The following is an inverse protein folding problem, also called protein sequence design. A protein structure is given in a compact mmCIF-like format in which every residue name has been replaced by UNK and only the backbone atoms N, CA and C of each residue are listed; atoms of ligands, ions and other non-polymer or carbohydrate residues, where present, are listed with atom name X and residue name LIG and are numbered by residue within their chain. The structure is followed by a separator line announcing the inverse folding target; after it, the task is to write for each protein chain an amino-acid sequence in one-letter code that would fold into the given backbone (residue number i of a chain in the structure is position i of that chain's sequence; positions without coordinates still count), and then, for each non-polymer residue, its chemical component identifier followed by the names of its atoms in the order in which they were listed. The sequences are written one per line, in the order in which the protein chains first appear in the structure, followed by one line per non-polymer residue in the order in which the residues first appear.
data_IF_372859894470
#
_entry.id   IF_372859894470
#
_cell.length_a   1.000
_cell.length_b   1.000
_cell.length_c   1.000
_cell.angle_alpha   90.00
_cell.angle_beta   90.00
_cell.angle_gamma   90.00
#
_symmetry.space_group_name_H-M   'P 1'
#
loop_
_entity.id
_entity.type
_entity.pdbx_description
1 polymer ?
#
# COMPACT_ATOMS: atom_id res chain seq x y z
N UNK A 1 9.97 -7.94 -30.65
CA UNK A 1 9.21 -8.03 -29.40
C UNK A 1 9.70 -6.77 -28.42
N UNK A 2 8.51 -6.15 -28.43
CA UNK A 2 8.45 -4.69 -27.97
C UNK A 2 8.99 -5.23 -25.90
N UNK A 3 10.17 -4.14 -25.51
CA UNK A 3 10.41 -4.43 -24.23
C UNK A 3 9.23 -3.21 -23.44
N UNK A 4 8.12 -4.21 -22.60
CA UNK A 4 7.53 -3.76 -21.98
C UNK A 4 7.97 -2.27 -21.39
N UNK A 5 7.80 -1.29 -21.61
CA UNK A 5 8.53 -0.43 -20.63
C UNK A 5 7.84 -0.59 -19.36
N UNK A 6 8.67 -0.50 -18.12
CA UNK A 6 8.20 -0.48 -16.70
C UNK A 6 8.10 0.76 -16.72
N UNK A 7 6.78 1.36 -16.54
CA UNK A 7 5.72 2.38 -16.09
C UNK A 7 6.03 2.76 -14.15
N UNK A 8 6.80 4.16 -14.39
CA UNK A 8 7.55 3.80 -13.34
C UNK A 8 5.96 4.36 -11.81
N UNK A 9 5.59 4.06 -10.94
CA UNK A 9 5.18 4.22 -10.19
C UNK A 9 4.82 6.12 -9.79
N UNK A 10 6.35 6.56 -9.89
CA UNK A 10 6.12 8.10 -9.64
C UNK A 10 5.28 8.89 -10.97
N UNK A 11 5.21 7.98 -12.32
CA UNK A 11 4.26 8.99 -13.50
C UNK A 11 3.20 8.57 -13.38
N UNK A 12 2.61 7.54 -12.58
CA UNK A 12 1.44 7.21 -12.46
C UNK A 12 0.03 8.41 -11.96
N UNK A 13 -0.92 8.53 -12.91
CA UNK A 13 -1.79 9.39 -13.23
C UNK A 13 -3.15 9.09 -13.23
N UNK A 14 -4.42 9.64 -12.55
CA UNK A 14 -5.43 9.34 -13.13
C UNK A 14 -6.29 8.07 -12.53
N UNK A 15 -6.84 6.51 -13.38
CA UNK A 15 -6.88 5.42 -13.52
C UNK A 15 -6.05 4.58 -13.63
N UNK A 16 -4.51 5.28 -14.08
CA UNK A 16 -3.71 3.44 -13.87
C UNK A 16 -3.01 4.06 -12.51
N UNK A 17 -3.68 5.18 -11.78
CA UNK A 17 -2.73 5.37 -10.37
C UNK A 17 -3.39 4.77 -8.90
N UNK A 18 -5.02 4.92 -9.65
CA UNK A 18 -6.16 4.50 -8.93
C UNK A 18 -5.93 2.83 -9.29
N UNK A 19 -6.01 2.40 -10.28
CA UNK A 19 -5.36 1.45 -10.48
C UNK A 19 -4.61 0.10 -9.67
N UNK A 20 -3.21 0.97 -9.50
CA UNK A 20 -2.18 0.22 -9.01
C UNK A 20 -2.45 0.85 -7.45
N UNK A 21 -2.86 2.10 -6.61
CA UNK A 21 -3.12 1.89 -4.88
C UNK A 21 -4.21 0.66 -5.08
N UNK A 22 -4.60 0.25 -5.84
CA UNK A 22 -5.54 -0.73 -5.51
C UNK A 22 -4.98 -1.83 -5.27
N UNK A 23 -4.31 -2.10 -6.04
CA UNK A 23 -3.15 -3.20 -6.01
C UNK A 23 -2.65 -3.64 -5.22
N UNK A 24 -2.09 -2.27 -4.87
CA UNK A 24 -0.95 -2.36 -3.57
C UNK A 24 -1.85 -2.77 -2.21
N UNK A 25 -2.92 -2.45 -2.15
CA UNK A 25 -3.70 -2.56 -0.62
C UNK A 25 -3.90 -4.40 -1.34
N UNK A 26 -4.34 -4.53 -1.89
CA UNK A 26 -4.45 -6.10 -2.50
C UNK A 26 -3.31 -6.83 -1.88
N UNK A 27 -2.15 -6.95 -2.55
CA UNK A 27 -0.86 -7.42 -2.33
C UNK A 27 -0.71 -7.35 -0.79
N UNK A 28 -0.68 -6.23 -0.59
CA UNK A 28 -0.01 -6.17 1.29
C UNK A 28 -1.49 -6.85 1.77
N UNK A 29 -2.34 -6.90 1.97
CA UNK A 29 -3.45 -8.10 2.04
C UNK A 29 -3.27 -9.23 2.01
N UNK A 30 -2.49 -9.73 0.92
CA UNK A 30 -2.38 -11.04 0.47
C UNK A 30 -0.88 -11.18 1.66
N UNK A 31 -0.10 -10.77 1.47
CA UNK A 31 0.92 -10.81 2.71
C UNK A 31 0.90 -10.70 4.16
N UNK A 32 -0.20 -10.03 4.74
CA UNK A 32 -1.07 -9.91 5.69
C UNK A 32 -1.53 -11.65 6.06
N UNK A 33 -2.60 -12.21 5.33
CA UNK A 33 -3.05 -13.14 5.20
C UNK A 33 -2.36 -14.22 5.24
N UNK A 34 -1.30 -13.99 4.96
CA UNK A 34 -0.15 -15.10 4.37
C UNK A 34 0.94 -14.81 5.76
N UNK A 35 0.85 -13.96 6.53
CA UNK A 35 1.89 -13.91 7.81
C UNK A 35 2.96 -13.22 7.46
N UNK A 36 3.24 -12.99 6.09
CA UNK A 36 4.61 -12.23 5.63
C UNK A 36 4.90 -10.22 5.62
N UNK A 37 5.04 -10.04 7.49
CA UNK A 37 4.85 -8.75 8.02
C UNK A 37 5.89 -7.99 7.10
N UNK A 38 6.96 -8.98 6.94
CA UNK A 38 8.11 -7.30 6.30
C UNK A 38 7.57 -7.28 4.79
N UNK A 39 6.92 -8.16 4.41
CA UNK A 39 6.38 -7.91 2.91
C UNK A 39 5.32 -6.81 3.05
N UNK A 40 4.05 -7.34 4.17
CA UNK A 40 3.17 -6.57 4.14
C UNK A 40 3.09 -4.97 4.30
N UNK A 41 4.27 -4.99 5.21
CA UNK A 41 4.73 -3.60 5.22
C UNK A 41 4.95 -2.89 4.22
N UNK A 42 5.93 -3.30 3.50
CA UNK A 42 6.54 -2.64 2.55
C UNK A 42 5.45 -2.25 1.68
N UNK A 43 4.67 -3.24 1.24
CA UNK A 43 3.46 -2.92 0.26
C UNK A 43 2.57 -2.06 0.74
N UNK A 44 2.55 -1.67 2.36
CA UNK A 44 1.21 -1.04 2.73
C UNK A 44 1.90 0.37 2.70
N UNK A 45 3.35 0.49 2.77
CA UNK A 45 4.32 1.71 2.36
C UNK A 45 3.77 2.44 1.01
N UNK A 46 3.99 1.32 0.23
CA UNK A 46 4.37 1.80 -1.42
C UNK A 46 2.31 2.64 -1.64
N UNK A 47 1.52 1.76 -0.75
CA UNK A 47 0.02 1.75 -1.07
C UNK A 47 -0.31 3.43 -0.38
N UNK A 48 0.58 3.25 0.54
CA UNK A 48 -0.28 4.90 1.24
C UNK A 48 0.57 6.09 0.41
N UNK A 49 2.22 6.06 -0.06
CA UNK A 49 2.50 6.54 -0.75
C UNK A 49 1.51 7.38 -2.17
N UNK A 50 1.29 6.25 -2.99
CA UNK A 50 0.02 6.41 -3.91
C UNK A 50 -1.34 6.62 -3.78
N UNK A 51 -1.68 6.45 -2.23
CA UNK A 51 -3.32 6.79 -2.02
C UNK A 51 -3.07 8.48 -1.63
N UNK A 52 -2.11 9.08 -1.04
CA UNK A 52 -2.26 10.31 -0.55
C UNK A 52 -1.97 11.55 -1.82
N UNK A 53 -1.24 10.90 -3.04
CA UNK A 53 -1.61 11.62 -4.52
C UNK A 53 -2.94 11.53 -5.14
N UNK A 54 -3.86 10.71 -4.35
CA UNK A 54 -5.16 10.12 -5.40
C UNK A 54 -6.13 11.63 -4.72
N UNK A 55 -6.78 12.17 -5.83
CA UNK A 55 -7.82 13.07 -5.28
C UNK A 55 -8.64 12.52 -4.61
N UNK A 56 -10.14 13.32 -3.84
CA UNK A 56 -11.00 12.57 -3.29
C UNK A 56 -11.85 11.72 -3.87
N UNK A 57 -12.14 12.40 -5.40
CA UNK A 57 -13.24 11.40 -6.41
C UNK A 57 -12.38 10.36 -7.11
N UNK A 58 -11.03 10.18 -6.99
CA UNK A 58 -9.94 9.36 -7.52
C UNK A 58 -10.15 8.04 -6.11
N UNK A 59 -9.85 8.34 -4.89
CA UNK A 59 -10.18 7.58 -3.59
C UNK A 59 -11.74 7.05 -3.62
N UNK A 60 -12.44 7.28 -4.16
CA UNK A 60 -13.96 6.99 -4.13
C UNK A 60 -13.48 5.77 -5.16
N UNK A 61 -12.91 5.93 -5.73
CA UNK A 61 -13.13 4.52 -6.91
C UNK A 61 -12.52 3.52 -6.29
N UNK A 62 -11.51 3.33 -5.41
CA UNK A 62 -11.15 2.48 -4.78
C UNK A 62 -12.14 1.71 -3.55
N UNK A 63 -12.29 0.74 -3.76
CA UNK A 63 -13.11 -0.25 -3.19
C UNK A 63 -13.23 -0.19 -1.41
N UNK A 64 -14.49 0.59 -1.32
CA UNK A 64 -14.82 0.76 0.47
C UNK A 64 -13.57 0.09 1.56
N UNK A 65 -13.82 -1.21 0.90
CA UNK A 65 -13.15 -2.37 2.17
C UNK A 65 -11.32 -2.47 2.08
N UNK A 66 -11.05 -2.07 0.51
CA UNK A 66 -9.28 -1.82 0.51
C UNK A 66 -8.91 -0.08 1.51
N UNK A 67 -10.03 0.73 1.31
CA UNK A 67 -9.81 2.35 2.18
C UNK A 67 -9.79 1.67 3.51
N UNK A 68 -10.78 1.34 4.38
CA UNK A 68 -10.63 0.62 5.47
C UNK A 68 -9.92 -0.20 6.25
N UNK A 69 -9.53 -1.00 4.87
CA UNK A 69 -8.46 -1.79 5.55
C UNK A 69 -7.08 -0.94 5.69
N UNK A 70 -6.40 -0.43 5.00
CA UNK A 70 -5.22 0.47 4.71
C UNK A 70 -5.29 1.43 5.57
N UNK A 71 -6.44 2.32 5.93
CA UNK A 71 -6.36 3.03 6.85
C UNK A 71 -6.42 2.87 8.37
N UNK A 72 -7.42 1.98 8.63
CA UNK A 72 -7.25 1.46 9.98
C UNK A 72 -6.47 0.12 10.34
N UNK A 73 -7.27 -0.68 9.51
CA UNK A 73 -6.88 -1.92 9.65
C UNK A 73 -4.75 -2.35 10.01
N UNK A 74 -5.05 -1.74 8.62
CA UNK A 74 -3.36 -1.67 8.66
C UNK A 74 -2.37 -0.89 9.50
N UNK A 75 -2.87 0.48 10.16
CA UNK A 75 -2.24 1.50 11.29
C UNK A 75 -2.56 0.73 12.37
N UNK A 76 -3.12 -0.33 12.62
CA UNK A 76 -3.05 -1.20 14.11
C UNK A 76 -1.90 -1.84 14.45
N UNK A 77 -1.85 -2.40 13.33
CA UNK A 77 -0.50 -3.90 12.54
C UNK A 77 0.97 -3.21 12.38
N UNK A 78 1.07 -1.93 11.80
CA UNK A 78 2.18 -1.49 11.27
C UNK A 78 2.12 -0.12 11.00
N UNK A 79 1.25 0.63 11.82
CA UNK A 79 1.68 2.22 12.16
C UNK A 79 2.39 2.12 13.44
N UNK A 80 3.37 3.59 13.21
CA UNK A 80 4.87 4.01 13.81
C UNK A 80 4.30 3.79 15.50
N UNK A 81 3.24 3.62 16.02
CA UNK A 81 3.03 3.58 17.35
C UNK A 81 3.28 1.74 18.01
N UNK A 82 4.19 1.35 17.65
CA UNK A 82 4.87 0.02 17.84
C UNK A 82 5.96 0.67 18.01
N UNK A 83 6.37 0.86 19.20
CA UNK A 83 7.47 1.11 19.96
C UNK A 83 8.21 -0.60 19.46
N UNK A 84 9.24 -0.44 18.70
CA UNK A 84 9.82 -2.16 17.95
C UNK A 84 10.83 -2.17 19.67
N UNK A 85 10.62 -3.42 19.84
CA UNK A 85 11.20 -4.04 20.68
C UNK A 85 12.56 -4.17 20.68
N UNK A 86 12.99 -3.15 21.50
CA UNK A 86 15.08 -3.13 21.84
C UNK A 86 15.57 -3.15 20.61
N UNK A 87 16.15 -2.32 19.71
CA UNK A 87 17.46 -1.71 19.32
C UNK A 87 18.10 -3.07 20.11
N UNK A 88 18.27 -4.25 20.45
CA UNK A 88 19.27 -5.26 20.91
C UNK A 88 20.74 -5.62 19.88
N UNK A 89 21.21 -5.18 20.04
CA UNK A 89 22.94 -5.86 19.31
C UNK A 89 23.27 -5.39 18.52
N UNK A 90 24.60 -4.92 18.64
CA UNK A 90 25.68 -4.24 17.53
C UNK A 90 26.39 -3.18 17.80
#
# INVERSE_FOLDING_TARGET
MAKKRKIDEADLKGPALVKETARRIRLARTHWDGHRNGACRLERERALRLYERLTESEKEKIPQVLRVWLRYRSEKYFGDHRTPPGKGRG
#
